data_IF_928872301237
#
_entry.id   IF_928872301237
#
_cell.length_a   1.000
_cell.length_b   1.000
_cell.length_c   1.000
_cell.angle_alpha   90.00
_cell.angle_beta   90.00
_cell.angle_gamma   90.00
#
_symmetry.space_group_name_H-M   'P 1'
#
loop_
_entity.id
_entity.type
_entity.pdbx_description
1 polymer ?
#
# COMPACT_ATOMS: atom_id res chain seq x y z
N UNK A 1 -23.69 -5.89 -38.49
CA UNK A 1 -23.53 -4.66 -37.55
C UNK A 1 -23.87 -4.42 -36.28
N UNK A 2 -24.66 -5.42 -35.62
CA UNK A 2 -24.78 -5.21 -34.34
C UNK A 2 -24.03 -6.14 -33.75
N UNK A 3 -23.05 -6.91 -34.20
CA UNK A 3 -22.00 -7.45 -33.48
C UNK A 3 -20.99 -6.66 -33.15
N UNK A 4 -20.85 -5.64 -33.44
CA UNK A 4 -19.94 -4.74 -33.49
C UNK A 4 -19.32 -3.62 -32.34
N UNK A 5 -21.05 -3.34 -31.88
CA UNK A 5 -20.90 -2.96 -30.48
C UNK A 5 -21.10 -3.62 -29.29
N UNK A 6 -21.68 -5.05 -29.23
CA UNK A 6 -21.38 -5.60 -28.15
C UNK A 6 -19.82 -6.36 -27.90
N UNK A 7 -18.80 -6.33 -28.67
CA UNK A 7 -17.45 -6.76 -28.46
C UNK A 7 -16.86 -5.13 -27.90
N UNK A 8 -17.25 -3.95 -28.28
CA UNK A 8 -17.12 -2.60 -27.84
C UNK A 8 -17.12 -2.77 -26.08
N UNK A 9 -18.43 -3.07 -26.04
CA UNK A 9 -19.07 -3.17 -24.68
C UNK A 9 -18.23 -4.11 -23.28
N UNK A 10 -17.74 -5.43 -24.03
CA UNK A 10 -16.98 -6.15 -23.50
C UNK A 10 -15.45 -6.24 -22.98
N UNK A 11 -15.03 -5.31 -23.97
CA UNK A 11 -13.59 -5.31 -23.94
C UNK A 11 -13.44 -3.79 -22.42
N UNK A 12 -14.63 -3.08 -22.92
CA UNK A 12 -14.79 -1.97 -21.39
C UNK A 12 -15.32 -2.10 -20.18
N UNK A 13 -15.94 -3.51 -20.02
CA UNK A 13 -15.75 -4.21 -19.33
C UNK A 13 -14.94 -4.92 -18.74
N UNK A 14 -13.69 -5.64 -19.36
CA UNK A 14 -12.98 -6.40 -18.88
C UNK A 14 -11.65 -4.95 -18.99
N UNK A 15 -11.39 -4.28 -18.89
CA UNK A 15 -11.23 -2.57 -19.10
C UNK A 15 -11.40 -2.64 -17.31
N UNK A 16 -12.65 -2.33 -17.25
CA UNK A 16 -13.12 -2.08 -15.89
C UNK A 16 -12.63 -2.91 -14.46
N UNK A 17 -12.93 -4.12 -15.04
CA UNK A 17 -11.98 -5.55 -14.35
C UNK A 17 -10.89 -5.11 -13.82
N UNK A 18 -10.03 -5.03 -14.73
CA UNK A 18 -8.93 -4.90 -15.11
C UNK A 18 -7.95 -3.88 -13.92
N UNK A 19 -8.82 -2.24 -14.15
CA UNK A 19 -8.26 -1.37 -13.56
C UNK A 19 -8.77 -1.42 -12.09
N UNK A 20 -10.23 -2.37 -11.60
CA UNK A 20 -10.76 -2.39 -10.05
C UNK A 20 -10.00 -3.13 -9.41
N UNK A 21 -9.13 -4.24 -10.35
CA UNK A 21 -7.80 -5.38 -9.58
C UNK A 21 -6.73 -4.23 -9.64
N UNK A 22 -6.55 -3.57 -10.62
CA UNK A 22 -5.56 -3.07 -9.90
C UNK A 22 -5.50 -2.33 -9.20
N UNK A 23 -6.59 -1.42 -8.65
CA UNK A 23 -6.71 -0.39 -7.57
C UNK A 23 -6.87 -1.27 -6.62
N UNK A 24 -7.24 -2.43 -6.51
CA UNK A 24 -7.62 -2.93 -5.56
C UNK A 24 -6.07 -3.72 -4.77
N UNK A 25 -5.58 -4.43 -5.83
CA UNK A 25 -4.40 -5.36 -5.36
C UNK A 25 -2.86 -3.78 -4.84
N UNK A 26 -3.31 -2.76 -5.72
CA UNK A 26 -3.01 -1.48 -4.71
C UNK A 26 -3.02 -1.27 -3.48
N UNK A 27 -4.01 -1.20 -3.45
CA UNK A 27 -4.88 -0.66 -2.10
C UNK A 27 -4.64 -1.56 -1.26
N UNK A 28 -4.20 -2.99 -1.58
CA UNK A 28 -4.18 -4.70 -0.63
C UNK A 28 -2.41 -4.45 -0.39
N UNK A 29 -1.98 -3.94 -1.13
CA UNK A 29 -0.48 -3.40 -0.80
C UNK A 29 -0.39 -2.39 -0.31
N UNK A 30 -1.30 -1.90 0.42
CA UNK A 30 -0.90 -0.40 1.37
C UNK A 30 -1.23 -1.34 2.82
N UNK A 31 0.43 -1.63 3.43
CA UNK A 31 -0.14 -2.34 4.59
C UNK A 31 -1.18 -2.01 5.70
N UNK A 32 -1.84 -3.21 6.40
CA UNK A 32 -3.32 -2.67 7.31
C UNK A 32 -2.09 -2.39 8.29
N UNK A 33 -2.15 -0.84 8.09
CA UNK A 33 -1.67 -0.06 9.30
C UNK A 33 -3.02 -0.38 10.52
N UNK A 34 -2.96 -2.06 10.81
CA UNK A 34 -4.17 -2.04 11.90
C UNK A 34 -3.38 -3.60 12.28
N UNK A 35 -2.14 -3.82 12.13
CA UNK A 35 -1.21 -4.16 13.30
C UNK A 35 0.03 -3.03 13.98
N UNK A 36 -0.37 -2.09 14.01
CA UNK A 36 0.62 -1.00 14.24
C UNK A 36 0.69 -0.90 15.88
N UNK A 37 -0.39 -2.00 16.48
CA UNK A 37 0.18 -1.38 18.29
C UNK A 37 1.19 -2.87 18.61
N UNK A 38 1.16 -4.09 17.81
CA UNK A 38 1.99 -5.11 18.52
C UNK A 38 3.63 -4.43 17.61
N UNK A 39 3.49 -4.09 16.66
CA UNK A 39 5.24 -3.64 15.78
C UNK A 39 5.94 -2.47 15.99
N UNK A 40 6.94 -1.91 17.50
CA UNK A 40 7.34 -0.83 17.42
C UNK A 40 8.32 -0.14 16.10
N UNK A 41 8.49 -1.14 15.17
CA UNK A 41 9.36 -0.61 13.69
C UNK A 41 8.45 -0.21 13.04
N UNK A 42 7.52 -0.39 12.86
CA UNK A 42 5.89 -0.07 12.34
C UNK A 42 5.60 1.82 12.83
N UNK A 43 5.54 1.91 13.79
CA UNK A 43 5.31 2.87 14.68
C UNK A 43 6.43 4.00 14.32
N UNK A 44 7.43 3.68 14.59
CA UNK A 44 8.94 4.19 14.02
C UNK A 44 8.98 4.98 12.74
N UNK A 45 8.93 3.67 11.80
CA UNK A 45 8.13 4.28 10.49
C UNK A 45 7.67 5.25 9.66
N UNK A 46 6.38 5.04 10.70
CA UNK A 46 5.01 6.22 10.53
C UNK A 46 5.70 7.79 10.53
N UNK A 47 6.41 7.56 12.42
CA UNK A 47 7.06 9.15 12.96
C UNK A 47 7.97 9.67 11.55
N UNK A 48 8.82 8.81 11.17
CA UNK A 48 10.03 9.27 10.57
C UNK A 48 9.13 9.74 8.79
N UNK A 49 8.01 9.10 8.35
CA UNK A 49 7.25 9.51 7.34
C UNK A 49 6.68 10.96 7.62
N UNK A 50 6.16 10.98 8.25
CA UNK A 50 5.83 12.59 9.07
C UNK A 50 6.33 13.41 9.31
N UNK A 51 7.93 13.04 9.55
CA UNK A 51 8.89 14.41 9.83
C UNK A 51 9.15 14.44 11.25
N UNK A 52 8.39 13.64 12.06
CA UNK A 52 8.59 14.17 13.60
C UNK A 52 10.03 13.54 14.22
N UNK A 53 10.35 12.79 12.88
CA UNK A 53 11.88 12.29 13.85
C UNK A 53 13.02 12.60 12.68
N UNK A 54 14.27 12.54 12.79
CA UNK A 54 14.95 12.62 11.69
C UNK A 54 15.47 11.74 11.40
N UNK A 55 16.25 11.10 10.32
CA UNK A 55 16.56 10.06 9.77
C UNK A 55 17.86 9.38 10.87
N UNK A 56 18.24 10.14 11.67
CA UNK A 56 19.74 9.82 12.51
C UNK A 56 19.02 9.03 13.46
N UNK A 57 17.93 9.49 14.22
CA UNK A 57 17.29 9.17 15.49
C UNK A 57 16.65 8.04 14.89
N UNK A 58 16.02 8.21 13.89
CA UNK A 58 15.39 6.31 13.33
C UNK A 58 16.32 5.50 13.45
N UNK A 59 17.66 5.61 12.95
CA UNK A 59 18.32 4.75 12.73
C UNK A 59 19.37 4.30 13.74
N UNK A 60 19.09 4.81 14.69
CA UNK A 60 19.75 4.54 16.52
C UNK A 60 18.37 3.65 16.82
N UNK A 61 17.37 4.41 17.03
CA UNK A 61 16.07 3.32 17.79
C UNK A 61 16.40 2.09 16.70
N UNK A 62 15.93 1.87 15.30
CA UNK A 62 16.44 0.88 14.96
C UNK A 62 17.13 0.20 15.54
N UNK A 63 17.72 0.28 15.02
CA UNK A 63 19.29 -0.35 16.06
C UNK A 63 18.89 -0.94 17.25
N UNK A 64 18.62 -0.56 18.35
CA UNK A 64 18.18 -0.67 19.70
C UNK A 64 16.93 -1.84 19.68
N UNK A 65 15.67 -1.66 18.60
CA UNK A 65 14.72 -2.43 18.44
C UNK A 65 15.41 -3.85 18.25
N UNK A 66 16.20 -4.18 17.18
CA UNK A 66 16.45 -5.22 16.46
C UNK A 66 17.71 -6.01 17.12
N UNK A 67 18.13 -5.36 17.95
CA UNK A 67 19.39 -6.33 18.79
C UNK A 67 18.83 -6.81 20.31
N UNK A 68 17.53 -6.56 20.31
CA UNK A 68 16.81 -7.32 21.36
C UNK A 68 16.18 -8.34 20.85
#
# INVERSE_FOLDING_TARGET
>A
MMWMMWLSNFIWIAILILLGLGIWTWYRQRPRITQGVDNPLAILELRLARGEISPAEYDEIRRRLTSS
#
